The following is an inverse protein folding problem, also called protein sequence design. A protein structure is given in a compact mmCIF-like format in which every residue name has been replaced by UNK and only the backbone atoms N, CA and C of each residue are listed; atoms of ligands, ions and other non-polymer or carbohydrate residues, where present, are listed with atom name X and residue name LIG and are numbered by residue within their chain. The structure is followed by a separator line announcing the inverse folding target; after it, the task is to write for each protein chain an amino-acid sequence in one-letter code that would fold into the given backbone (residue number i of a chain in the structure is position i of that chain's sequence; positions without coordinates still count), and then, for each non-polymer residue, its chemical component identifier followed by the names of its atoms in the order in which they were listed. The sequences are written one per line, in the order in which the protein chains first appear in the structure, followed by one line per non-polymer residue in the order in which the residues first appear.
data_IF_790367694652
#
_entry.id   IF_790367694652
#
_cell.length_a   1.000
_cell.length_b   1.000
_cell.length_c   1.000
_cell.angle_alpha   90.00
_cell.angle_beta   90.00
_cell.angle_gamma   90.00
#
_symmetry.space_group_name_H-M   'P 1'
#
loop_
_entity.id
_entity.type
_entity.pdbx_description
1 polymer ?
#
# COMPACT_ATOMS: atom_id res chain seq x y z
N UNK A 1 -21.04 0.04 -22.68
CA UNK A 1 -21.66 -1.16 -22.50
C UNK A 1 -21.22 -2.22 -21.47
N UNK A 2 -21.03 -1.98 -19.99
CA UNK A 2 -20.92 -3.19 -19.48
C UNK A 2 -21.13 -4.50 -19.26
N UNK A 3 -21.23 -5.39 -20.14
CA UNK A 3 -21.52 -7.12 -20.05
C UNK A 3 -22.23 -7.19 -18.14
N UNK A 4 -23.47 -7.83 -18.33
CA UNK A 4 -23.68 -8.22 -17.26
C UNK A 4 -22.75 -8.96 -16.37
N UNK A 5 -21.82 -8.57 -15.40
CA UNK A 5 -21.09 -9.71 -14.60
C UNK A 5 -21.95 -10.95 -14.22
N UNK A 6 -21.60 -11.96 -14.37
CA UNK A 6 -22.36 -13.49 -14.13
C UNK A 6 -21.39 -14.12 -13.47
N UNK A 7 -21.84 -14.58 -12.14
CA UNK A 7 -20.53 -15.43 -11.25
C UNK A 7 -20.21 -16.96 -11.35
N UNK A 8 -21.09 -17.86 -12.70
CA UNK A 8 -21.07 -18.61 -13.04
C UNK A 8 -20.40 -18.87 -13.93
N UNK A 9 -19.43 -17.70 -14.91
CA UNK A 9 -19.02 -17.52 -16.11
C UNK A 9 -17.50 -17.18 -15.65
N UNK A 10 -17.57 -16.32 -14.49
CA UNK A 10 -16.38 -15.85 -13.54
C UNK A 10 -15.19 -16.47 -13.37
N UNK A 11 -13.79 -16.74 -12.76
CA UNK A 11 -12.58 -16.55 -12.04
C UNK A 11 -12.49 -15.70 -11.61
N UNK A 12 -12.02 -15.41 -9.59
CA UNK A 12 -11.94 -15.12 -8.71
C UNK A 12 -10.40 -15.27 -8.70
N UNK A 13 -9.66 -14.47 -8.52
CA UNK A 13 -8.00 -14.63 -8.01
C UNK A 13 -8.15 -14.46 -6.50
N UNK A 14 -7.46 -15.05 -5.43
CA UNK A 14 -6.96 -14.78 -4.64
C UNK A 14 -5.72 -14.67 -4.30
N UNK A 15 -5.35 -13.36 -4.16
CA UNK A 15 -3.81 -12.85 -3.69
C UNK A 15 -3.91 -13.25 -2.43
N UNK A 16 -2.38 -13.77 -1.95
CA UNK A 16 -2.22 -13.55 -0.71
C UNK A 16 -0.53 -13.76 -0.56
N UNK A 17 0.17 -12.60 0.06
CA UNK A 17 1.94 -12.22 0.61
C UNK A 17 1.58 -13.55 1.34
N UNK A 18 3.13 -14.08 1.40
CA UNK A 18 3.77 -15.27 2.05
C UNK A 18 5.16 -14.97 2.79
N UNK A 19 4.76 -15.04 3.95
CA UNK A 19 6.84 -14.93 4.43
C UNK A 19 6.74 -16.01 5.55
N UNK A 20 7.00 -17.40 6.21
CA UNK A 20 7.21 -18.05 7.24
C UNK A 20 5.49 -18.13 8.01
N UNK A 21 4.72 -18.78 6.83
CA UNK A 21 3.37 -19.03 7.51
C UNK A 21 2.93 -20.15 7.08
N UNK A 22 4.25 -21.10 7.15
CA UNK A 22 3.19 -22.82 7.15
C UNK A 22 2.06 -23.14 7.83
N UNK A 23 2.42 -22.94 9.34
CA UNK A 23 0.79 -23.12 9.82
C UNK A 23 -0.98 -22.72 9.44
N UNK A 24 -0.72 -21.32 8.83
CA UNK A 24 -1.86 -20.75 8.75
C UNK A 24 -1.94 -21.35 6.89
N UNK A 25 -1.09 -21.38 6.35
CA UNK A 25 -1.60 -21.83 4.78
C UNK A 25 -2.61 -22.76 4.78
N UNK A 26 -2.60 -24.01 5.58
CA UNK A 26 -3.25 -25.31 5.33
C UNK A 26 -4.73 -25.09 5.38
N UNK A 27 -4.69 -24.23 6.75
CA UNK A 27 -6.27 -23.63 7.21
C UNK A 27 -7.23 -23.02 6.59
N UNK A 28 -6.21 -21.78 6.09
CA UNK A 28 -6.59 -20.84 5.14
C UNK A 28 -7.37 -21.07 3.93
N UNK A 29 -5.99 -22.20 3.09
CA UNK A 29 -6.57 -23.06 2.06
C UNK A 29 -7.97 -23.73 1.89
N UNK A 30 -8.06 -24.47 3.37
CA UNK A 30 -9.79 -24.94 3.50
C UNK A 30 -10.64 -23.96 3.75
N UNK A 31 -10.46 -22.83 4.30
CA UNK A 31 -11.44 -21.56 4.68
C UNK A 31 -11.76 -21.10 3.36
N UNK A 32 -10.69 -20.75 2.58
CA UNK A 32 -10.85 -20.68 1.11
C UNK A 32 -12.04 -21.53 0.29
N UNK A 33 -11.34 -22.74 0.12
CA UNK A 33 -12.31 -23.72 -0.74
C UNK A 33 -14.15 -23.78 -0.10
N UNK A 34 -13.98 -23.10 1.00
CA UNK A 34 -15.37 -23.81 1.50
C UNK A 34 -16.06 -22.10 1.21
N UNK A 35 -15.37 -21.25 0.82
CA UNK A 35 -16.22 -20.03 0.24
C UNK A 35 -16.45 -20.40 -1.14
N UNK A 36 -15.73 -20.79 -1.51
CA UNK A 36 -16.30 -20.89 -2.98
C UNK A 36 -16.78 -22.09 -3.57
N UNK A 37 -17.36 -23.19 -2.75
CA UNK A 37 -17.48 -24.59 -2.83
C UNK A 37 -19.05 -23.35 -2.42
N UNK A 38 -19.33 -22.53 -1.93
CA UNK A 38 -20.68 -21.88 -1.41
C UNK A 38 -20.89 -21.05 -2.93
N UNK A 39 -20.23 -19.87 -3.28
CA UNK A 39 -20.51 -19.26 -4.22
C UNK A 39 -20.40 -20.29 -5.55
N UNK A 40 -19.79 -20.98 -6.04
CA UNK A 40 -20.55 -21.98 -7.15
C UNK A 40 -19.53 -21.36 -8.71
N UNK A 41 -18.40 -20.55 -8.24
CA UNK A 41 -17.90 -19.81 -9.10
C UNK A 41 -16.20 -20.55 -8.97
N UNK A 42 -15.55 -20.67 -10.18
CA UNK A 42 -14.05 -20.65 -10.71
C UNK A 42 -13.28 -19.63 -9.92
N UNK A 43 -12.69 -20.48 -9.00
CA UNK A 43 -11.35 -19.42 -8.31
C UNK A 43 -9.90 -20.44 -8.52
N UNK A 44 -8.68 -19.55 -8.56
CA UNK A 44 -7.38 -19.61 -8.49
C UNK A 44 -6.93 -19.15 -6.94
N UNK A 45 -5.33 -19.62 -5.90
CA UNK A 45 -4.93 -19.28 -5.26
C UNK A 45 -3.49 -18.60 -5.59
N UNK A 46 -3.35 -17.08 -6.00
CA UNK A 46 -1.79 -16.47 -6.03
C UNK A 46 -1.24 -16.42 -4.79
N UNK A 47 -0.65 -17.39 -4.83
CA UNK A 47 0.74 -17.03 -3.22
C UNK A 47 1.66 -16.53 -4.09
N UNK A 48 2.35 -15.38 -3.17
CA UNK A 48 3.20 -14.52 -3.60
C UNK A 48 4.49 -14.76 -2.30
N UNK A 49 4.89 -15.71 -2.66
CA UNK A 49 5.84 -16.42 -1.23
C UNK A 49 7.43 -15.56 -1.36
N UNK A 50 7.95 -14.91 -0.47
CA UNK A 50 9.38 -14.17 0.10
C UNK A 50 9.82 -15.32 -0.04
N UNK A 51 11.08 -15.95 0.35
CA UNK A 51 11.91 -16.74 0.89
C UNK A 51 11.44 -17.10 1.75
N UNK A 52 11.20 -18.53 2.64
CA UNK A 52 11.12 -18.50 3.60
C UNK A 52 11.67 -20.12 4.29
N UNK A 53 11.89 -20.26 5.88
CA UNK A 53 12.93 -21.01 6.10
C UNK A 53 11.49 -22.04 7.42
N UNK A 54 10.90 -21.59 7.35
CA UNK A 54 10.05 -22.65 8.25
C UNK A 54 9.41 -23.40 7.66
N UNK A 55 9.45 -24.05 6.00
CA UNK A 55 8.82 -24.87 5.23
C UNK A 55 7.49 -25.25 4.73
N UNK A 56 7.12 -23.32 4.67
CA UNK A 56 5.83 -22.90 3.52
C UNK A 56 5.69 -23.20 2.38
N UNK A 57 6.99 -23.21 1.63
CA UNK A 57 6.98 -23.28 -0.04
C UNK A 57 6.51 -25.10 0.33
N UNK A 58 6.81 -26.02 1.00
CA UNK A 58 6.43 -27.44 0.83
C UNK A 58 5.28 -27.84 1.41
N UNK A 59 4.72 -26.61 2.16
CA UNK A 59 3.43 -26.84 2.35
C UNK A 59 2.63 -26.55 1.74
N UNK A 60 2.67 -25.35 0.41
CA UNK A 60 1.78 -24.85 -0.39
C UNK A 60 2.07 -26.29 -1.60
N UNK A 61 3.60 -26.68 -1.88
CA UNK A 61 3.76 -27.77 -3.24
C UNK A 61 2.94 -29.20 -2.73
N UNK A 62 2.27 -29.39 -1.42
CA UNK A 62 1.59 -30.60 -1.04
C UNK A 62 0.04 -30.27 -1.29
N UNK A 63 -0.07 -29.37 -1.06
CA UNK A 63 -1.31 -28.32 -1.18
C UNK A 63 -2.10 -28.56 -2.88
N UNK A 64 -0.74 -28.28 -3.64
CA UNK A 64 -1.41 -28.07 -5.15
C UNK A 64 -0.97 -29.85 -5.69
N UNK A 65 -0.22 -30.64 -5.22
CA UNK A 65 -0.28 -32.02 -5.91
C UNK A 65 -1.70 -32.49 -5.08
N UNK A 66 -2.54 -32.06 -3.62
CA UNK A 66 -3.92 -32.28 -3.83
C UNK A 66 -4.73 -32.12 -4.17
N UNK A 67 -4.54 -30.60 -5.64
CA UNK A 67 -5.46 -30.77 -6.41
C UNK A 67 -6.03 -29.13 -6.23
N UNK A 68 -5.80 -28.46 -5.42
CA UNK A 68 -5.92 -27.12 -4.90
C UNK A 68 -5.62 -26.08 -6.29
N UNK A 69 -6.60 -24.95 -6.78
CA UNK A 69 -5.73 -24.32 -8.27
C UNK A 69 -5.07 -23.05 -7.66
N UNK A 70 -3.77 -23.49 -7.22
CA UNK A 70 -2.55 -22.83 -6.36
C UNK A 70 -1.88 -22.37 -7.97
N UNK A 71 -1.50 -20.97 -8.19
CA UNK A 71 -0.18 -20.47 -8.22
C UNK A 71 1.01 -19.90 -7.81
N UNK A 72 1.95 -20.72 -7.61
CA UNK A 72 2.68 -19.97 -6.79
C UNK A 72 3.85 -19.28 -7.58
N UNK A 73 4.41 -18.07 -6.62
CA UNK A 73 5.01 -17.17 -7.01
C UNK A 73 6.14 -17.26 -6.13
N UNK A 74 7.58 -17.52 -6.03
CA UNK A 74 8.84 -17.76 -5.72
C UNK A 74 9.55 -16.62 -5.75
N UNK A 75 10.13 -15.72 -4.55
CA UNK A 75 11.23 -14.88 -5.23
C UNK A 75 12.28 -15.15 -4.93
N UNK A 76 13.73 -14.52 -5.92
CA UNK A 76 14.69 -14.88 -5.72
C UNK A 76 15.59 -14.32 -3.75
N UNK A 77 14.69 -12.91 -3.65
CA UNK A 77 14.93 -12.84 -2.52
C UNK A 77 13.61 -12.05 -1.78
N UNK A 78 13.71 -11.94 -0.15
CA UNK A 78 12.74 -11.01 0.39
C UNK A 78 12.45 -9.31 -0.11
N UNK A 79 11.28 -9.68 -0.89
CA UNK A 79 10.96 -8.17 -1.45
C UNK A 79 9.85 -7.38 -0.49
N UNK A 80 9.23 -8.41 0.16
CA UNK A 80 8.16 -7.49 1.68
C UNK A 80 6.26 -7.74 0.94
N UNK A 81 5.80 -7.60 1.76
CA UNK A 81 4.70 -7.68 1.38
C UNK A 81 4.21 -6.68 0.47
N UNK A 82 4.47 -5.41 0.10
CA UNK A 82 3.93 -4.36 -0.77
C UNK A 82 3.85 -5.05 -2.26
N UNK A 83 5.49 -5.26 -2.58
CA UNK A 83 5.86 -5.89 -4.07
C UNK A 83 5.24 -7.78 -4.37
N UNK A 84 5.27 -8.15 -3.19
CA UNK A 84 4.09 -9.77 -3.48
C UNK A 84 2.90 -9.21 -3.65
N UNK A 85 2.40 -8.55 -2.91
CA UNK A 85 0.98 -8.30 -3.46
C UNK A 85 0.71 -7.63 -4.86
N UNK A 86 1.33 -6.57 -5.24
CA UNK A 86 1.86 -6.01 -6.78
C UNK A 86 1.85 -7.93 -7.52
N UNK A 87 3.31 -8.60 -7.37
CA UNK A 87 3.67 -9.48 -7.94
C UNK A 87 2.22 -10.70 -8.28
N UNK A 88 1.87 -10.58 -6.89
CA UNK A 88 0.36 -11.17 -7.26
C UNK A 88 -0.82 -10.76 -7.99
N UNK A 89 -0.96 -9.79 -8.20
CA UNK A 89 -1.51 -9.08 -8.90
C UNK A 89 -1.61 -9.27 -10.23
N UNK A 90 -0.24 -9.06 -10.79
CA UNK A 90 0.56 -9.16 -12.10
C UNK A 90 0.13 -10.81 -12.67
N UNK A 91 0.21 -11.58 -11.71
CA UNK A 91 0.13 -13.19 -11.98
C UNK A 91 -1.53 -13.56 -11.94
N UNK A 92 -2.29 -12.88 -11.45
CA UNK A 92 -3.67 -13.24 -11.60
C UNK A 92 -4.68 -13.58 -12.72
N UNK A 93 -4.78 -14.12 -12.82
CA UNK A 93 -5.89 -14.27 -14.21
C UNK A 93 -7.29 -14.12 -14.39
N UNK A 94 -8.15 -13.76 -13.10
CA UNK A 94 -9.47 -13.97 -12.96
C UNK A 94 -10.30 -12.48 -13.52
N UNK A 95 -11.13 -12.69 -13.43
CA UNK A 95 -12.24 -11.19 -13.79
C UNK A 95 -12.28 -10.30 -12.70
N UNK A 96 -11.64 -10.78 -11.05
CA UNK A 96 -11.88 -10.13 -10.27
C UNK A 96 -10.67 -10.84 -9.15
N UNK A 97 -10.37 -9.95 -8.56
CA UNK A 97 -8.68 -10.16 -7.41
C UNK A 97 -9.73 -9.97 -6.18
N UNK A 98 -9.09 -10.64 -5.37
CA UNK A 98 -9.44 -10.29 -3.76
C UNK A 98 -8.04 -10.58 -3.14
N UNK A 99 -7.35 -9.53 -2.72
CA UNK A 99 -6.28 -9.36 -1.92
C UNK A 99 -6.96 -9.62 -0.51
N UNK A 100 -6.13 -11.07 0.35
CA UNK A 100 -5.84 -11.18 1.58
C UNK A 100 -4.92 -11.37 2.14
N UNK A 101 -4.65 -11.42 4.08
CA UNK A 101 -3.45 -12.07 4.26
C UNK A 101 -3.88 -13.42 5.08
N UNK A 102 -2.57 -14.48 5.08
CA UNK A 102 -2.95 -15.67 5.34
C UNK A 102 -3.45 -15.63 6.92
N UNK A 103 -3.42 -14.91 7.88
CA UNK A 103 -3.21 -14.51 8.66
C UNK A 103 -4.77 -14.89 9.40
N UNK A 104 -5.39 -15.07 8.87
CA UNK A 104 -6.86 -15.16 9.46
C UNK A 104 -7.65 -14.31 10.10
N UNK A 105 -6.84 -13.16 10.30
CA UNK A 105 -7.51 -11.85 11.07
C UNK A 105 -8.84 -11.09 10.33
N UNK A 106 -8.73 -11.24 9.17
CA UNK A 106 -9.61 -10.88 7.80
C UNK A 106 -9.92 -12.09 7.24
N UNK A 107 -11.32 -11.89 7.99
CA UNK A 107 -12.54 -13.60 7.55
C UNK A 107 -12.54 -13.91 5.93
N UNK A 108 -12.65 -14.73 5.80
CA UNK A 108 -12.57 -15.49 3.90
C UNK A 108 -13.26 -15.48 3.65
N UNK A 109 -14.51 -15.60 4.54
CA UNK A 109 -16.13 -15.23 4.59
C UNK A 109 -16.90 -14.06 4.08
N UNK A 110 -15.83 -12.92 4.35
CA UNK A 110 -16.40 -11.79 3.87
C UNK A 110 -16.18 -11.31 2.43
N UNK A 111 -15.81 -12.54 1.62
CA UNK A 111 -15.32 -13.31 0.10
C UNK A 111 -16.88 -12.59 -0.52
N UNK A 112 -17.78 -13.67 0.16
CA UNK A 112 -19.27 -13.65 -0.29
C UNK A 112 -19.65 -11.92 -0.61
N UNK A 113 -19.98 -11.31 0.44
CA UNK A 113 -20.31 -10.11 0.35
C UNK A 113 -19.45 -9.19 -0.38
N UNK A 114 -18.13 -9.27 -0.75
CA UNK A 114 -17.66 -8.59 -1.83
C UNK A 114 -17.64 -8.70 -3.07
N UNK A 115 -17.94 -10.05 -3.30
CA UNK A 115 -18.58 -10.63 -4.94
C UNK A 115 -20.01 -10.41 -4.62
N UNK A 116 -20.85 -10.53 -3.94
CA UNK A 116 -22.22 -9.11 -4.45
C UNK A 116 -22.05 -7.64 -4.62
N UNK A 117 -21.14 -7.24 -4.23
CA UNK A 117 -21.11 -5.96 -4.50
C UNK A 117 -20.10 -5.40 -5.70
N UNK A 118 -19.61 -6.46 -5.69
CA UNK A 118 -18.65 -6.57 -7.16
C UNK A 118 -19.37 -6.69 -8.20
N UNK A 119 -20.62 -7.65 -8.40
CA UNK A 119 -21.80 -8.25 -9.22
C UNK A 119 -22.63 -7.05 -9.22
N UNK A 120 -23.08 -6.29 -8.26
CA UNK A 120 -23.79 -4.65 -8.27
C UNK A 120 -23.36 -4.06 -9.06
N UNK A 121 -22.03 -3.83 -9.76
CA UNK A 121 -21.18 -2.91 -10.97
C UNK A 121 -20.39 -2.13 -9.96
N UNK A 122 -19.33 -2.21 -8.77
CA UNK A 122 -18.60 -1.75 -7.84
C UNK A 122 -17.32 -2.77 -8.66
N UNK A 123 -16.21 -1.55 -8.87
CA UNK A 123 -15.10 -2.19 -8.91
C UNK A 123 -13.75 -2.71 -7.91
N UNK A 124 -14.25 -1.48 -6.84
CA UNK A 124 -13.55 -1.77 -5.70
C UNK A 124 -14.25 -1.65 -4.85
N UNK A 125 -14.04 -2.82 -4.24
CA UNK A 125 -14.62 -3.35 -2.98
C UNK A 125 -13.94 -3.28 -1.11
N UNK A 126 -14.35 -2.46 -0.61
CA UNK A 126 -12.62 -2.46 0.67
C UNK A 126 -13.33 -3.05 1.74
N UNK A 127 -12.85 -3.96 2.24
CA UNK A 127 -12.98 -4.64 3.63
C UNK A 127 -13.10 -3.67 4.92
N UNK A 128 -13.43 -2.70 5.44
CA UNK A 128 -13.42 -2.13 6.62
C UNK A 128 -13.39 -2.69 8.02
N UNK A 129 -12.91 -2.93 8.47
CA UNK A 129 -13.02 -2.74 10.09
C UNK A 129 -13.75 -1.86 11.15
N UNK A 130 -14.86 -2.59 11.95
CA UNK A 130 -15.86 -2.36 11.89
C UNK A 130 -14.79 -1.24 13.60
N UNK A 131 -14.56 -1.76 14.26
CA UNK A 131 -13.81 -1.72 15.29
C UNK A 131 -12.69 -2.52 15.70
N UNK A 132 -11.85 -1.58 16.56
CA UNK A 132 -10.50 -1.83 17.22
C UNK A 132 -10.28 -2.11 18.19
N UNK A 133 -11.20 -3.03 18.65
CA UNK A 133 -11.12 -3.07 19.82
C UNK A 133 -10.23 -4.64 20.20
N UNK A 134 -9.66 -3.72 21.67
CA UNK A 134 -8.53 -4.67 22.18
C UNK A 134 -6.68 -3.60 21.68
N UNK A 135 -6.77 -2.70 20.94
CA UNK A 135 -5.56 -1.84 20.70
C UNK A 135 -5.37 -0.90 21.64
N UNK A 136 -4.12 -0.86 21.78
CA UNK A 136 -3.85 0.56 22.59
C UNK A 136 -4.38 1.70 22.28
N UNK A 137 -5.26 2.22 23.84
CA UNK A 137 -5.45 3.98 22.94
C UNK A 137 -4.77 4.97 22.54
N UNK A 138 -3.53 4.96 22.72
CA UNK A 138 -2.10 5.46 21.92
C UNK A 138 -2.30 5.16 20.19
N UNK A 139 -2.16 4.05 20.38
CA UNK A 139 -1.68 3.91 19.03
C UNK A 139 -2.87 4.29 18.10
N UNK A 140 -4.09 3.65 18.05
CA UNK A 140 -5.79 3.75 18.12
C UNK A 140 -5.72 5.98 17.42
N UNK A 141 -5.35 6.64 18.83
CA UNK A 141 -5.12 7.93 18.31
C UNK A 141 -4.12 8.12 17.11
N UNK A 142 -3.13 7.64 16.83
CA UNK A 142 -1.71 7.93 16.01
C UNK A 142 -2.15 7.82 15.10
N UNK A 143 -3.05 6.36 14.91
CA UNK A 143 -3.32 5.73 13.43
C UNK A 143 -4.69 6.54 12.97
N UNK A 144 -5.57 7.42 13.64
CA UNK A 144 -6.52 8.27 13.07
C UNK A 144 -5.72 9.58 12.67
N UNK A 145 -4.64 9.92 13.73
CA UNK A 145 -4.11 11.46 12.85
C UNK A 145 -3.24 10.99 11.73
N UNK A 146 -2.95 9.62 11.56
CA UNK A 146 -2.22 9.39 10.34
C UNK A 146 -3.34 10.02 9.24
N UNK A 147 -4.01 8.71 9.61
CA UNK A 147 -5.58 9.08 8.05
C UNK A 147 -5.85 10.37 8.37
N UNK A 148 -6.05 11.52 9.26
CA UNK A 148 -6.70 12.38 9.57
C UNK A 148 -5.15 13.52 8.24
N UNK A 149 -4.08 13.33 8.67
CA UNK A 149 -2.86 13.98 8.37
C UNK A 149 -2.81 13.72 6.61
N UNK A 150 -2.91 11.82 6.32
CA UNK A 150 -2.84 11.54 4.97
C UNK A 150 -4.00 11.94 4.10
N UNK A 151 -5.43 12.11 4.26
CA UNK A 151 -6.49 12.76 3.63
C UNK A 151 -6.64 13.99 3.71
N UNK A 152 -6.23 14.47 4.81
CA UNK A 152 -6.00 16.35 4.39
C UNK A 152 -5.05 16.77 3.38
N UNK A 153 -4.14 16.21 3.30
CA UNK A 153 -2.59 16.55 2.42
C UNK A 153 -2.56 15.61 1.19
N UNK A 154 -3.00 14.68 1.16
CA UNK A 154 -2.84 13.44 -0.36
C UNK A 154 -4.48 14.28 -1.29
N UNK A 155 -3.79 14.14 -2.53
CA UNK A 155 -4.88 14.23 -3.46
C UNK A 155 -5.95 13.10 -3.27
N UNK A 156 -5.92 12.08 -2.83
CA UNK A 156 -6.19 10.66 -2.74
C UNK A 156 -7.18 10.58 -1.22
N UNK A 157 -8.33 10.25 -1.54
CA UNK A 157 -9.35 9.85 -0.17
C UNK A 157 -8.91 8.67 0.16
N UNK A 158 -8.18 7.74 1.12
CA UNK A 158 -7.77 6.43 1.44
C UNK A 158 -9.19 6.64 2.85
N UNK A 159 -10.05 5.38 2.50
CA UNK A 159 -10.67 5.00 3.49
C UNK A 159 -10.17 4.74 5.03
N UNK A 160 -10.22 5.10 6.32
CA UNK A 160 -9.93 4.82 7.47
C UNK A 160 -10.46 3.79 7.68
N UNK A 161 -9.20 2.88 8.87
CA UNK A 161 -9.35 1.75 9.04
C UNK A 161 -9.70 0.60 7.81
N UNK A 162 -9.22 0.28 6.98
CA UNK A 162 -9.22 -0.11 5.80
C UNK A 162 -7.78 -0.50 5.68
N UNK A 163 -7.69 -2.56 6.15
CA UNK A 163 -6.64 -2.87 5.69
C UNK A 163 -6.38 -3.23 3.90
N UNK A 164 -5.49 -4.02 3.34
CA UNK A 164 -5.10 -4.38 2.73
C UNK A 164 -6.26 -5.64 1.60
N UNK A 165 -6.57 -5.97 2.33
CA UNK A 165 -8.02 -6.88 2.39
C UNK A 165 -9.06 -5.98 1.51
N UNK A 166 -9.27 -6.39 0.08
CA UNK A 166 -10.03 -6.09 -0.82
C UNK A 166 -10.49 -6.49 -1.88
N UNK A 167 -11.76 -6.22 -2.40
CA UNK A 167 -11.60 -7.05 -3.76
C UNK A 167 -11.55 -6.04 -4.87
N UNK A 168 -10.91 -6.44 -5.93
CA UNK A 168 -10.75 -5.22 -7.37
C UNK A 168 -10.90 -6.31 -8.97
N UNK A 169 -11.63 -5.43 -9.50
CA UNK A 169 -12.15 -5.87 -11.09
C UNK A 169 -10.58 -5.63 -11.84
N UNK A 170 -10.75 -6.87 -12.77
CA UNK A 170 -9.69 -6.90 -13.81
C UNK A 170 -9.34 -5.90 -14.29
N UNK A 171 -10.06 -4.91 -14.51
CA UNK A 171 -9.41 -3.40 -15.07
C UNK A 171 -8.87 -2.74 -14.02
N UNK A 172 -9.40 -2.76 -12.84
CA UNK A 172 -8.92 -2.34 -12.03
C UNK A 172 -7.03 -2.21 -12.08
N UNK A 173 -6.94 -4.04 -11.95
CA UNK A 173 -6.09 -4.75 -11.56
C UNK A 173 -5.38 -4.23 -12.79
N UNK A 174 -5.30 -4.19 -13.64
CA UNK A 174 -4.67 -4.45 -14.87
C UNK A 174 -3.95 -2.65 -14.74
N UNK A 175 -5.20 -1.42 -14.43
CA UNK A 175 -4.59 -0.37 -14.10
C UNK A 175 -3.55 -0.19 -13.38
N UNK A 176 -3.52 -0.62 -11.78
CA UNK A 176 -2.71 -1.12 -10.77
C UNK A 176 -1.47 -1.04 -11.33
N UNK A 177 -1.37 -2.73 -12.12
CA UNK A 177 -0.20 -3.02 -12.50
C UNK A 177 0.79 -1.97 -13.50
N UNK A 178 0.00 -1.14 -14.40
CA UNK A 178 0.72 0.49 -14.90
C UNK A 178 1.37 1.04 -14.07
N UNK A 179 0.66 1.28 -12.93
CA UNK A 179 1.79 2.26 -12.38
C UNK A 179 3.19 1.10 -11.99
N UNK A 180 4.20 2.12 -12.12
CA UNK A 180 5.64 2.07 -11.92
C UNK A 180 6.30 1.89 -10.46
N UNK A 181 5.59 2.63 -9.94
CA UNK A 181 5.67 3.45 -8.05
C UNK A 181 6.80 2.16 -7.56
N UNK A 182 7.98 2.27 -6.84
CA UNK A 182 8.46 1.28 -6.21
C UNK A 182 7.83 0.89 -4.57
N UNK A 183 7.57 2.11 -4.11
CA UNK A 183 7.45 1.95 -2.84
C UNK A 183 5.65 0.96 -2.43
N UNK A 184 5.07 0.58 -3.62
CA UNK A 184 3.99 0.11 -3.37
C UNK A 184 2.69 0.26 -2.45
N UNK A 185 2.52 1.32 -1.61
CA UNK A 185 1.24 1.48 -1.66
C UNK A 185 -0.03 1.48 -2.13
N UNK A 186 0.18 0.28 -1.88
CA UNK A 186 -1.62 -0.34 -2.75
C UNK A 186 -2.70 0.32 -2.66
N UNK A 187 -2.97 0.78 -1.07
CA UNK A 187 -4.15 1.70 -0.81
C UNK A 187 -4.49 3.24 -1.08
N UNK A 188 -3.25 3.93 -1.58
CA UNK A 188 -3.05 4.78 -2.24
C UNK A 188 -3.52 4.96 -3.74
N UNK A 189 -3.06 3.96 -4.28
CA UNK A 189 -2.82 3.44 -5.91
C UNK A 189 -4.20 3.10 -6.16
N UNK A 190 -4.61 2.32 -5.34
CA UNK A 190 -5.99 1.78 -5.62
C UNK A 190 -6.80 2.93 -5.53
N UNK A 191 -6.68 4.03 -4.53
CA UNK A 191 -7.92 4.79 -4.46
C UNK A 191 -7.31 6.07 -5.69
N UNK A 192 -6.05 6.38 -6.35
CA UNK A 192 -5.94 7.24 -6.92
C UNK A 192 -6.74 6.58 -8.65
N UNK A 193 -6.37 5.61 -9.23
CA UNK A 193 -7.13 4.95 -10.17
C UNK A 193 -8.62 5.54 -10.43
N UNK A 194 -9.45 5.87 -9.27
CA UNK A 194 -10.60 6.56 -9.35
C UNK A 194 -11.79 5.59 -9.90
N UNK A 195 -11.33 4.45 -9.63
CA UNK A 195 -12.96 3.57 -10.35
C UNK A 195 -13.96 3.32 -9.24
N UNK A 196 -15.57 3.42 -9.14
CA UNK A 196 -16.33 3.18 -8.41
C UNK A 196 -16.09 2.17 -7.31
N UNK A 197 -16.10 2.89 -5.96
CA UNK A 197 -16.04 2.24 -4.85
C UNK A 197 -16.71 1.97 -4.24
N UNK A 198 -16.71 0.93 -3.03
CA UNK A 198 -17.18 0.68 -2.25
C UNK A 198 -16.71 -0.14 -0.79
N UNK A 199 -17.82 0.05 0.39
CA UNK A 199 -16.89 -0.76 1.27
C UNK A 199 -18.10 -1.60 2.02
N UNK A 200 -17.23 -3.00 3.00
CA UNK A 200 -17.98 -3.96 3.12
C UNK A 200 -17.42 -3.71 4.77
N UNK A 201 -17.97 -4.00 5.96
CA UNK A 201 -17.81 -3.61 6.86
C UNK A 201 -17.77 -5.08 7.55
N UNK A 202 -16.66 -5.45 8.50
CA UNK A 202 -16.34 -6.21 9.21
C UNK A 202 -15.86 -6.31 10.77
N UNK A 203 -15.97 -7.00 11.83
CA UNK A 203 -15.19 -7.06 13.02
C UNK A 203 -14.02 -8.54 12.72
N UNK A 204 -13.37 -7.86 13.74
CA UNK A 204 -11.82 -8.70 13.24
C UNK A 204 -11.46 -9.64 14.24
N UNK A 205 -11.44 -10.35 13.57
CA UNK A 205 -10.81 -12.39 14.25
C UNK A 205 -9.26 -11.85 15.19
N UNK A 206 -9.21 -12.48 16.56
CA UNK A 206 -8.26 -12.16 17.19
C UNK A 206 -6.79 -13.52 16.19
N UNK A 207 -5.49 -12.92 16.04
CA UNK A 207 -4.50 -13.64 15.66
C UNK A 207 -4.87 -14.87 16.04
N UNK A 208 -4.59 -16.30 15.50
CA UNK A 208 -4.45 -17.52 15.57
C UNK A 208 -3.15 -18.22 16.35
N UNK A 209 -2.20 -17.06 15.36
CA UNK A 209 -0.49 -17.28 15.62
C UNK A 209 0.06 -16.01 15.64
N UNK A 210 0.83 -15.62 15.96
CA UNK A 210 2.09 -14.60 15.60
C UNK A 210 2.14 -13.19 16.42
N UNK A 211 3.09 -13.03 16.74
CA UNK A 211 3.35 -11.77 17.52
C UNK A 211 3.59 -10.26 16.71
N UNK A 212 2.52 -9.27 16.28
CA UNK A 212 2.38 -7.84 15.75
C UNK A 212 3.97 -7.67 16.28
N UNK A 213 4.72 -7.30 15.42
CA UNK A 213 6.27 -6.68 15.25
C UNK A 213 6.37 -5.74 14.46
N UNK A 214 5.39 -4.23 14.12
CA UNK A 214 5.84 -3.19 13.59
C UNK A 214 6.90 -2.23 14.45
N UNK A 215 8.01 -1.99 14.47
CA UNK A 215 9.21 -1.07 14.93
C UNK A 215 8.40 0.10 15.02
N UNK A 216 8.34 1.04 15.80
CA UNK A 216 8.50 2.83 15.89
C UNK A 216 9.02 3.03 14.49
N UNK A 217 10.63 2.70 13.86
CA UNK A 217 10.68 3.37 12.68
C UNK A 217 10.03 2.59 11.14
N UNK A 218 9.18 1.09 11.46
CA UNK A 218 8.43 0.73 10.28
C UNK A 218 7.46 1.56 10.13
N UNK A 219 6.79 2.25 11.23
CA UNK A 219 5.58 3.16 11.46
C UNK A 219 5.95 4.05 11.03
N UNK A 220 6.91 5.20 11.13
CA UNK A 220 7.75 6.09 10.03
C UNK A 220 7.48 6.01 8.60
N UNK A 221 8.39 5.08 8.45
CA UNK A 221 8.59 4.79 7.20
C UNK A 221 6.83 4.44 6.36
N UNK A 222 6.65 3.75 6.84
CA UNK A 222 4.64 3.42 6.50
C UNK A 222 4.05 5.39 6.06
N UNK A 223 4.23 5.35 6.78
CA UNK A 223 3.68 6.97 6.68
C UNK A 223 4.54 8.12 6.26
N UNK A 224 5.79 7.80 5.73
CA UNK A 224 6.47 8.85 4.53
C UNK A 224 6.01 8.12 3.09
N UNK A 225 6.34 7.14 3.01
CA UNK A 225 5.79 5.71 1.60
C UNK A 225 4.43 6.55 1.69
N UNK A 226 2.98 6.61 2.52
CA UNK A 226 1.95 7.53 2.26
C UNK A 226 1.64 8.45 2.36
N UNK A 227 2.70 9.70 2.30
CA UNK A 227 2.64 10.88 2.43
C UNK A 227 3.21 11.22 1.38
N UNK A 228 4.72 11.08 1.06
CA UNK A 228 5.58 11.58 0.19
C UNK A 228 5.20 11.47 -1.35
N UNK A 229 4.79 10.44 -1.86
CA UNK A 229 4.22 9.76 -3.77
C UNK A 229 3.02 10.67 -3.58
N UNK A 230 2.16 10.97 -2.76
CA UNK A 230 0.74 11.37 -2.94
C UNK A 230 0.84 13.06 -2.32
N UNK A 231 1.43 13.81 -2.10
CA UNK A 231 1.54 15.00 -1.24
C UNK A 231 2.49 16.09 -1.54
N UNK A 232 2.13 17.30 -2.26
CA UNK A 232 3.12 18.14 -2.44
C UNK A 232 3.06 18.89 -0.88
N UNK A 233 2.43 18.64 -0.01
CA UNK A 233 1.98 19.52 1.08
C UNK A 233 3.83 19.78 1.67
N UNK A 234 4.50 18.80 2.55
CA UNK A 234 5.62 18.89 2.97
C UNK A 234 6.90 19.74 2.28
N UNK A 235 6.59 19.74 1.12
CA UNK A 235 7.44 21.02 0.29
C UNK A 235 6.97 22.19 0.57
N UNK A 236 5.72 22.48 0.40
CA UNK A 236 4.76 23.99 0.23
C UNK A 236 5.53 24.01 1.85
N UNK A 237 4.80 23.34 2.88
CA UNK A 237 5.44 23.76 4.36
C UNK A 237 6.36 23.98 4.66
N UNK A 238 7.31 23.71 4.11
CA UNK A 238 8.65 24.37 4.20
C UNK A 238 9.26 25.36 3.36
N UNK A 239 8.56 25.93 2.00
CA UNK A 239 8.48 27.18 1.39
C UNK A 239 8.28 28.11 2.29
N UNK A 240 6.26 27.90 2.89
CA UNK A 240 5.87 28.79 3.53
C UNK A 240 6.44 29.11 5.13
N UNK A 241 7.01 28.04 6.02
CA UNK A 241 7.88 28.23 7.08
C UNK A 241 9.10 29.04 6.66
N UNK A 242 9.89 28.68 5.50
CA UNK A 242 11.00 29.77 5.10
C UNK A 242 10.87 30.96 4.88
N UNK A 243 9.52 31.58 4.09
CA UNK A 243 9.17 32.44 4.07
C UNK A 243 8.44 33.32 4.53
N UNK A 244 7.89 32.99 5.85
CA UNK A 244 7.32 33.55 7.12
C UNK A 244 8.47 34.11 7.66
N UNK A 245 9.80 32.87 8.04
CA UNK A 245 10.79 33.12 9.19
C UNK A 245 12.01 34.18 8.49
N UNK A 246 11.67 34.26 7.24
CA UNK A 246 12.27 35.59 6.02
C UNK A 246 11.57 37.12 6.59
N UNK A 247 10.39 37.17 6.32
CA UNK A 247 9.74 37.95 6.79
C UNK A 247 9.57 39.02 8.23
N UNK A 248 9.64 37.51 9.03
CA UNK A 248 10.08 37.77 10.45
C UNK A 248 11.57 38.73 10.71
N UNK A 249 12.37 38.13 9.92
CA UNK A 249 13.87 38.52 9.92
C UNK A 249 13.78 40.22 9.60
N UNK A 250 13.43 39.97 8.30
CA UNK A 250 13.02 41.29 7.58
C UNK A 250 13.04 42.52 8.79
N UNK A 251 11.33 42.08 8.98
CA UNK A 251 10.81 43.23 9.92
C UNK A 251 12.01 43.40 11.41
N UNK A 252 12.06 42.54 12.16
CA UNK A 252 13.26 42.43 12.94
C UNK A 252 14.48 43.41 12.61
N UNK A 253 15.23 43.16 11.44
CA UNK A 253 16.36 43.96 11.16
C UNK A 253 16.13 45.75 11.19
N UNK A 254 14.73 45.50 10.30
CA UNK A 254 14.56 47.00 9.95
C UNK A 254 13.82 47.73 11.70
N UNK A 255 13.09 47.21 12.23
CA UNK A 255 12.86 47.48 13.90
C UNK A 255 14.09 47.74 14.45
N UNK A 256 15.23 46.99 14.88
CA UNK A 256 16.54 47.34 15.23
C UNK A 256 17.35 48.90 14.14
N UNK A 257 17.22 48.72 13.28
CA UNK A 257 17.89 49.81 12.72
C UNK A 257 17.60 51.08 12.79
N UNK A 258 16.00 51.38 13.10
CA UNK A 258 14.99 52.22 12.89
C UNK A 258 15.44 52.85 14.34
N UNK A 259 15.22 51.60 15.40
CA UNK A 259 15.52 51.90 16.92
C UNK A 259 17.07 52.48 17.30
N UNK A 260 18.08 51.83 16.35
CA UNK A 260 19.31 52.11 16.40
C UNK A 260 19.47 54.06 16.27
N UNK A 261 18.79 54.06 15.16
CA UNK A 261 18.81 55.62 14.93
C UNK A 261 18.51 56.76 15.54
N UNK A 262 17.17 56.13 16.16
CA UNK A 262 16.65 57.01 17.24
C UNK A 262 17.33 57.04 18.50
N UNK A 263 17.67 55.97 19.19
CA UNK A 263 18.12 55.96 20.11
C UNK A 263 19.72 55.38 20.70
N UNK A 264 20.27 54.94 19.73
CA UNK A 264 21.95 54.64 19.99
C UNK A 264 21.87 53.51 19.90
N UNK A 265 23.24 52.74 19.29
CA UNK A 265 23.38 51.42 19.07
C UNK A 265 23.75 50.52 20.32
N UNK A 266 23.44 51.11 21.40
CA UNK A 266 23.70 50.36 23.04
C UNK A 266 23.50 48.95 23.20
N UNK A 267 23.33 48.27 22.55
CA UNK A 267 22.32 47.09 23.13
C UNK A 267 22.40 46.01 22.72
N UNK A 268 23.59 44.83 23.45
CA UNK A 268 23.75 43.85 23.10
C UNK A 268 22.76 42.41 22.50
N UNK A 269 21.40 42.79 22.78
CA UNK A 269 20.35 42.05 22.59
C UNK A 269 19.96 42.53 20.64
N UNK A 270 20.38 43.23 20.30
CA UNK A 270 20.45 42.35 18.75
C UNK A 270 21.45 41.04 18.18
N UNK A 271 22.69 41.49 19.30
CA UNK A 271 23.80 40.46 18.36
C UNK A 271 23.04 38.90 18.72
N UNK A 272 22.47 38.52 19.96
CA UNK A 272 21.92 37.59 20.34
C UNK A 272 20.66 37.21 19.81
N UNK A 273 19.58 38.36 18.97
CA UNK A 273 18.70 38.15 18.32
C UNK A 273 19.32 37.45 16.85
N UNK A 274 20.09 38.32 16.19
CA UNK A 274 20.39 37.56 15.36
C UNK A 274 21.10 36.22 15.71
N UNK A 275 21.66 35.68 16.29
CA UNK A 275 22.42 34.71 16.46
C UNK A 275 20.93 33.05 16.63
N UNK A 276 20.21 33.57 17.15
CA UNK A 276 18.96 32.41 17.01
C UNK A 276 18.46 32.52 16.01
N UNK A 277 18.27 33.71 14.96
CA UNK A 277 17.34 33.57 14.05
C UNK A 277 18.44 32.99 13.22
N UNK A 278 19.61 33.20 12.76
CA UNK A 278 20.79 31.97 11.73
C UNK A 278 20.34 31.18 12.33
N UNK A 279 20.53 30.42 13.77
CA UNK A 279 19.88 28.96 13.79
C UNK A 279 18.87 28.60 13.61
N UNK A 280 17.85 29.35 13.29
CA UNK A 280 16.75 28.67 12.82
C UNK A 280 16.97 28.87 11.79
N UNK A 281 17.28 29.91 10.73
CA UNK A 281 17.03 29.62 9.12
C UNK A 281 17.97 28.56 8.91
N UNK A 282 19.42 28.19 9.72
CA UNK A 282 20.18 26.81 9.59
C UNK A 282 19.46 25.97 9.75
N UNK A 283 18.81 25.62 10.60
CA UNK A 283 18.03 24.42 11.23
C UNK A 283 16.95 24.16 9.78
N UNK A 284 16.00 25.24 9.66
CA UNK A 284 14.83 25.50 8.10
C UNK A 284 15.70 24.63 7.51
N UNK A 285 16.85 25.56 6.67
CA UNK A 285 17.65 25.40 5.39
C UNK A 285 18.28 23.75 5.27
N UNK A 286 18.44 23.37 6.52
CA UNK A 286 19.10 21.79 6.33
C UNK A 286 17.68 20.88 6.87
N UNK A 287 16.54 21.18 7.03
CA UNK A 287 15.69 20.45 7.07
C UNK A 287 15.03 20.56 5.54
N UNK A 288 14.42 21.57 4.64
CA UNK A 288 14.35 21.84 3.12
C UNK A 288 15.36 21.03 2.57
N UNK A 289 16.28 20.65 2.99
CA UNK A 289 17.81 20.01 1.83
C UNK A 289 17.17 18.84 2.36
N UNK A 290 16.95 18.29 3.67
CA UNK A 290 16.67 17.05 3.73
C UNK A 290 15.24 16.41 3.05
N UNK A 291 14.30 17.15 3.07
CA UNK A 291 12.75 17.20 2.24
C UNK A 291 13.38 16.93 0.98
N UNK A 292 13.81 17.80 0.43
CA UNK A 292 14.15 17.59 -1.40
C UNK A 292 15.38 16.81 -1.55
N UNK A 293 16.22 16.63 -0.79
CA UNK A 293 16.74 15.01 -1.14
C UNK A 293 16.20 13.59 -0.88
N UNK A 294 15.22 13.58 -0.14
CA UNK A 294 13.94 12.39 -0.19
C UNK A 294 13.68 12.46 -1.36
N UNK A 295 13.08 13.39 -2.36
CA UNK A 295 12.15 13.37 -3.36
C UNK A 295 13.32 13.46 -4.46
N UNK A 296 14.52 13.75 -4.18
CA UNK A 296 15.64 13.59 -5.18
C UNK A 296 15.91 12.30 -5.09
N UNK A 297 16.00 11.57 -4.54
CA UNK A 297 16.31 9.96 -3.99
C UNK A 297 15.25 9.23 -4.37
N UNK A 298 13.81 8.89 -4.13
CA UNK A 298 13.25 8.79 -4.68
C UNK A 298 12.59 8.81 -6.15
N UNK A 299 12.90 10.41 -7.10
CA UNK A 299 13.49 10.28 -8.61
C UNK A 299 14.01 9.71 -9.07
N UNK A 300 15.05 9.59 -8.37
CA UNK A 300 16.87 8.70 -8.71
C UNK A 300 16.18 7.10 -8.59
N UNK A 301 15.35 6.21 -7.21
CA UNK A 301 15.40 5.45 -7.08
C UNK A 301 14.51 4.92 -8.50
N UNK A 302 12.98 5.54 -8.85
CA UNK A 302 12.51 5.77 -10.22
C UNK A 302 13.20 5.52 -11.63
N UNK A 303 13.89 6.57 -11.87
CA UNK A 303 14.41 6.67 -12.85
C UNK A 303 15.83 5.65 -12.84
N UNK A 304 16.02 5.01 -12.30
CA UNK A 304 17.24 3.66 -12.55
C UNK A 304 16.30 2.65 -13.32
N UNK A 305 15.38 2.65 -13.12
CA UNK A 305 14.07 1.82 -14.06
C UNK A 305 15.03 -0.02 -13.76
N UNK A 306 15.31 -0.12 -12.42
CA UNK A 306 15.20 -1.73 -12.22
C UNK A 306 13.52 -1.89 -11.95
N UNK A 307 14.04 -3.36 -12.26
CA UNK A 307 12.74 -4.43 -11.57
C UNK A 307 11.90 -4.25 -10.05
N UNK A 308 11.24 -4.05 -9.93
CA UNK A 308 10.48 -3.81 -8.78
C UNK A 308 10.79 -5.48 -8.45
N UNK A 309 10.68 -6.34 -8.49
CA UNK A 309 10.79 -7.92 -7.65
C UNK A 309 11.58 -8.50 -8.72
N UNK A 310 12.20 -9.72 -8.04
CA UNK A 310 12.51 -10.42 -9.16
C UNK A 310 11.71 -12.16 -8.84
N UNK A 311 11.52 -12.68 -9.75
CA UNK A 311 10.48 -14.17 -9.28
C UNK A 311 11.78 -15.30 -9.48
N UNK A 312 11.99 -15.70 -9.05
CA UNK A 312 12.94 -16.89 -9.09
C UNK A 312 12.05 -18.36 -9.93
N UNK A 313 11.02 -18.54 -9.33
CA UNK A 313 10.25 -19.63 -9.62
C UNK A 313 8.63 -19.27 -9.79
N UNK A 314 8.22 -20.24 -10.88
CA UNK A 314 6.61 -19.80 -10.68
C UNK A 314 6.28 -21.19 -10.95
N UNK A 315 5.09 -22.16 -9.96
CA UNK A 315 4.46 -23.79 -9.75
C UNK A 315 3.08 -22.99 -10.09
N UNK A 316 2.86 -24.06 -11.13
CA UNK A 316 1.42 -23.49 -11.60
C UNK A 316 0.51 -25.43 -11.60
N UNK A 317 -0.14 -24.79 -10.36
CA UNK A 317 -0.93 -26.08 -10.45
C UNK A 317 -1.98 -26.60 -12.11
N UNK A 318 -2.00 -27.67 -12.09
CA UNK A 318 -2.66 -27.90 -13.13
C UNK A 318 -4.41 -27.48 -13.54
N UNK A 319 -4.67 -27.79 -11.95
CA UNK A 319 -5.84 -27.39 -12.02
C UNK A 319 -6.43 -25.86 -12.62
N UNK A 320 -5.54 -25.23 -12.41
CA UNK A 320 -5.50 -23.46 -12.56
C UNK A 320 -6.76 -23.40 -13.48
N UNK A 321 -7.99 -22.35 -13.29
CA UNK A 321 -8.85 -21.86 -14.65
C UNK A 321 -8.06 -21.50 -15.83
N UNK A 322 -8.04 -21.86 -16.67
CA UNK A 322 -7.42 -20.95 -17.84
C UNK A 322 -8.52 -20.31 -18.71
N UNK A 323 -8.44 -19.18 -18.76
CA UNK A 323 -9.11 -17.92 -18.91
C UNK A 323 -9.32 -18.36 -20.48
N UNK A 324 -10.44 -18.60 -21.15
CA UNK A 324 -10.48 -18.52 -22.70
C UNK A 324 -10.16 -16.61 -23.14
N UNK A 325 -8.99 -16.74 -23.98
CA UNK A 325 -8.54 -15.06 -24.08
C UNK A 325 -9.37 -14.30 -25.13
N UNK A 326 -10.13 -13.38 -24.78
CA UNK A 326 -10.29 -12.84 -26.11
C UNK A 326 -8.63 -12.10 -26.12
N UNK A 327 -8.26 -12.53 -27.38
CA UNK A 327 -7.24 -12.14 -27.96
C UNK A 327 -5.78 -11.90 -26.85
N UNK A 328 -4.76 -12.12 -26.77
CA UNK A 328 -3.34 -12.14 -26.54
C UNK A 328 -2.89 -10.94 -25.77
N UNK A 329 -3.57 -9.43 -25.74
CA UNK A 329 -3.97 -8.32 -25.59
C UNK A 329 -3.44 -7.90 -23.95
N UNK A 330 -2.33 -8.97 -23.47
CA UNK A 330 -1.74 -8.57 -22.09
C UNK A 330 -0.60 -9.12 -21.96
N UNK A 331 0.01 -10.00 -22.68
CA UNK A 331 1.23 -10.21 -22.37
C UNK A 331 2.50 -8.99 -22.65
N UNK A 332 2.24 -7.99 -21.55
CA UNK A 332 3.13 -6.79 -22.04
C UNK A 332 3.40 -5.88 -20.69
N UNK A 333 2.68 -5.78 -19.71
CA UNK A 333 3.69 -5.42 -18.44
C UNK A 333 5.16 -5.69 -18.45
N UNK A 334 5.72 -6.60 -18.55
CA UNK A 334 6.64 -7.97 -18.27
C UNK A 334 7.90 -7.21 -19.26
N UNK A 335 7.30 -6.96 -20.74
CA UNK A 335 8.54 -7.03 -21.76
C UNK A 335 8.21 -6.29 -22.87
N UNK A 336 8.06 -5.03 -23.34
CA UNK A 336 8.04 -4.76 -24.16
C UNK A 336 9.16 -3.03 -24.22
N UNK A 337 10.24 -3.25 -24.46
CA UNK A 337 11.49 -2.03 -24.44
C UNK A 337 10.85 -1.38 -25.75
N UNK A 338 10.75 -0.52 -25.52
CA UNK A 338 10.40 0.74 -26.97
C UNK A 338 11.85 0.63 -27.89
N UNK A 339 11.88 0.40 -29.12
CA UNK A 339 12.99 0.46 -30.00
C UNK A 339 13.47 1.80 -29.88
#
# INVERSE_FOLDING_TARGET
MTGSKTLDSSVISVVVPLYNEKENVPVFVERIERVFSRLGCKWELVFALDPSTDGTREAILKLMDNGYPIRLIHFSRRFGKPLSLLAGLEYSTGDACVIIDVDLQDPPELIEAMVDKWLQGFEVVIAQRRSRRGEHYLYLKSAELFYKILNRFSEVHVPENSGDFRMLDARVVREICRFRERHGFLRGITAAVGFSTTVVTFDREPRLAGKTQIPLRGAVNIALDGIIPFSRVPVRMVFLMGSALSALALAGTLVWIVSGLLKGFSSQWPILLLGLLSLCISALTLTALGIIGEYVLRTYEEARDRPRYIVDEVVEARTIPRRRTPDEAGRGCANRRPK
#
